data_IF_285910408625
#
_entry.id   IF_285910408625
#
_cell.length_a   1.000
_cell.length_b   1.000
_cell.length_c   1.000
_cell.angle_alpha   90.00
_cell.angle_beta   90.00
_cell.angle_gamma   90.00
#
_symmetry.space_group_name_H-M   'P 1'
#
loop_
_entity.id
_entity.type
_entity.pdbx_description
1 polymer ?
#
# COMPACT_ATOMS: atom_id res chain seq x y z
N UNK A 1 3.02 26.89 50.63
CA UNK A 1 1.75 27.23 49.94
C UNK A 1 0.77 26.17 49.76
N UNK A 2 -0.23 25.51 51.09
CA UNK A 2 -1.26 24.69 50.88
C UNK A 2 -2.85 24.82 50.42
N UNK A 3 -3.08 24.11 49.13
CA UNK A 3 -4.12 25.39 48.82
C UNK A 3 -5.82 25.02 49.26
N UNK A 4 -5.89 25.98 49.20
CA UNK A 4 -7.12 26.27 49.59
C UNK A 4 -8.58 25.46 50.19
N UNK A 5 -8.25 24.58 48.85
CA UNK A 5 -9.41 23.37 49.30
C UNK A 5 -9.16 22.20 49.85
N UNK A 6 -8.51 22.10 51.11
CA UNK A 6 -8.06 20.87 51.45
C UNK A 6 -7.93 21.40 52.63
N UNK A 7 -8.24 22.68 53.02
CA UNK A 7 -9.07 23.29 54.25
C UNK A 7 -9.91 22.99 54.57
N UNK A 8 -11.15 23.37 53.40
CA UNK A 8 -12.69 23.46 53.63
C UNK A 8 -13.20 22.02 53.57
N UNK A 9 -12.82 21.02 53.17
CA UNK A 9 -12.85 19.10 53.40
C UNK A 9 -12.45 19.15 54.73
N UNK A 10 -11.25 19.46 55.73
CA UNK A 10 -11.22 19.41 57.02
C UNK A 10 -12.23 20.00 57.86
N UNK A 11 -12.69 21.23 57.77
CA UNK A 11 -14.02 22.01 58.04
C UNK A 11 -15.24 21.46 58.02
N UNK A 12 -15.42 21.06 56.79
CA UNK A 12 -16.83 20.13 56.43
C UNK A 12 -17.04 18.81 57.12
N UNK A 13 -16.40 18.08 57.17
CA UNK A 13 -16.37 16.71 58.22
C UNK A 13 -16.21 16.81 59.53
N UNK A 14 -16.24 17.87 59.94
CA UNK A 14 -16.02 18.57 61.66
C UNK A 14 -17.56 19.18 61.63
N UNK A 15 -18.32 19.84 60.61
CA UNK A 15 -19.58 20.16 60.84
C UNK A 15 -21.15 19.17 60.06
N UNK A 16 -20.42 18.26 59.83
CA UNK A 16 -21.37 17.41 59.54
C UNK A 16 -21.88 16.28 60.44
N UNK A 17 -21.30 16.10 61.81
CA UNK A 17 -21.37 15.30 63.25
C UNK A 17 -22.00 16.54 64.06
N UNK A 18 -22.37 17.76 64.31
CA UNK A 18 -22.61 18.73 64.91
C UNK A 18 -24.29 19.17 64.40
N UNK A 19 -25.39 18.83 64.34
CA UNK A 19 -26.75 19.50 63.94
C UNK A 19 -27.41 19.16 65.23
N UNK A 20 -27.41 20.43 66.00
CA UNK A 20 -28.22 20.71 66.97
C UNK A 20 -27.37 20.90 68.47
N UNK A 21 -27.76 21.91 69.28
CA UNK A 21 -27.31 22.21 70.40
C UNK A 21 -28.02 21.72 71.58
N UNK A 22 -27.94 20.93 72.74
CA UNK A 22 -28.51 20.41 74.04
C UNK A 22 -27.10 19.38 74.69
N UNK A 23 -26.43 19.65 75.44
CA UNK A 23 -26.94 20.14 76.96
C UNK A 23 -25.48 20.56 77.20
N UNK A 24 -25.60 21.49 77.77
CA UNK A 24 -24.07 21.88 78.61
C UNK A 24 -24.60 21.52 79.61
N UNK A 25 -23.91 20.75 80.82
CA UNK A 25 -23.83 20.84 82.06
C UNK A 25 -23.89 18.96 82.40
N UNK A 26 -22.39 18.10 82.74
CA UNK A 26 -22.49 17.01 83.52
C UNK A 26 -20.41 17.15 84.12
N UNK A 27 -20.52 16.64 84.74
CA UNK A 27 -18.93 16.73 85.20
C UNK A 27 -18.88 15.41 85.19
N UNK A 28 -18.31 15.07 83.73
CA UNK A 28 -17.68 13.54 83.59
C UNK A 28 -16.51 13.96 82.71
N UNK A 29 -15.41 13.45 82.65
CA UNK A 29 -13.98 13.19 81.49
C UNK A 29 -13.98 11.94 80.92
N UNK A 30 -14.74 12.01 79.69
CA UNK A 30 -14.83 11.26 78.73
C UNK A 30 -15.63 11.73 77.75
N UNK A 31 -15.41 12.75 76.71
CA UNK A 31 -16.53 12.75 75.52
C UNK A 31 -15.82 11.44 74.56
N UNK A 32 -17.24 10.88 74.64
CA UNK A 32 -16.87 10.02 73.14
C UNK A 32 -16.76 8.42 73.56
N UNK A 33 -16.72 7.73 74.36
CA UNK A 33 -17.24 5.87 75.13
C UNK A 33 -18.04 5.92 75.30
N UNK A 34 -19.41 5.98 74.38
CA UNK A 34 -20.55 5.24 74.40
C UNK A 34 -21.40 5.19 73.71
N UNK A 35 -21.14 5.27 72.46
CA UNK A 35 -22.48 5.08 71.26
C UNK A 35 -22.66 3.51 70.83
N UNK A 36 -23.98 3.22 71.24
CA UNK A 36 -24.36 1.67 70.50
C UNK A 36 -24.32 1.64 68.89
N UNK A 37 -23.02 2.79 68.49
CA UNK A 37 -23.56 2.75 66.60
C UNK A 37 -22.16 3.44 66.18
N UNK A 38 -20.87 2.52 67.06
CA UNK A 38 -19.93 2.78 66.35
C UNK A 38 -19.58 2.19 65.42
N UNK A 39 -19.04 2.70 63.94
CA UNK A 39 -18.62 2.09 62.70
C UNK A 39 -17.95 1.50 63.17
N UNK A 40 -17.24 0.35 62.78
CA UNK A 40 -15.55 0.17 63.42
C UNK A 40 -14.95 0.27 61.80
N UNK A 41 -15.38 0.50 61.08
CA UNK A 41 -14.45 0.77 59.79
C UNK A 41 -15.69 2.71 58.74
N UNK A 42 -15.06 3.41 58.69
CA UNK A 42 -15.77 4.49 57.78
C UNK A 42 -14.65 4.70 56.50
N UNK A 43 -15.36 4.91 55.33
CA UNK A 43 -15.15 5.14 53.94
C UNK A 43 -15.53 6.46 53.27
N UNK A 44 -14.78 7.06 52.93
CA UNK A 44 -15.25 8.83 52.19
C UNK A 44 -15.47 8.25 51.14
N UNK A 45 -16.68 9.50 50.30
CA UNK A 45 -16.91 9.36 48.84
C UNK A 45 -15.47 9.26 48.38
N UNK A 46 -15.73 8.60 46.94
CA UNK A 46 -15.06 7.85 46.15
C UNK A 46 -14.54 9.18 45.31
N UNK A 47 -12.93 9.65 44.66
CA UNK A 47 -12.69 9.85 43.99
C UNK A 47 -13.31 10.22 42.60
N UNK A 48 -13.37 11.27 41.48
CA UNK A 48 -13.87 10.70 40.17
C UNK A 48 -12.54 9.81 39.71
N UNK A 49 -13.13 8.93 38.34
CA UNK A 49 -12.39 8.26 38.16
C UNK A 49 -11.07 9.02 37.32
N UNK A 50 -10.11 8.17 37.21
CA UNK A 50 -8.52 8.53 36.16
C UNK A 50 -8.67 8.79 34.90
N UNK A 51 -8.02 8.82 34.16
CA UNK A 51 -7.58 8.89 32.52
C UNK A 51 -7.46 7.06 32.37
N UNK A 52 -8.00 7.07 31.51
CA UNK A 52 -8.27 5.30 31.08
C UNK A 52 -6.33 5.21 30.73
N UNK A 53 -6.47 3.99 30.60
CA UNK A 53 -4.63 3.76 30.94
C UNK A 53 -4.82 3.25 29.61
N UNK A 54 -5.70 3.42 28.31
CA UNK A 54 -5.51 3.51 27.07
C UNK A 54 -6.44 4.40 25.89
N UNK A 55 -6.22 4.63 25.11
CA UNK A 55 -7.16 5.42 24.42
C UNK A 55 -8.26 4.42 24.01
N UNK A 56 -8.13 3.62 23.23
CA UNK A 56 -9.06 2.48 22.90
C UNK A 56 -8.21 0.96 22.85
N UNK A 57 -9.23 -0.30 22.52
CA UNK A 57 -8.52 -1.30 22.51
C UNK A 57 -9.35 -2.54 23.43
N UNK A 58 -8.64 -3.82 23.62
CA UNK A 58 -9.48 -4.48 24.61
C UNK A 58 -8.87 -4.46 26.19
N UNK A 59 -8.11 -3.88 26.91
CA UNK A 59 -7.41 -3.55 27.48
C UNK A 59 -7.29 -2.13 28.56
N UNK A 60 -7.91 -1.35 27.96
CA UNK A 60 -7.88 -0.15 28.67
C UNK A 60 -8.48 -0.21 30.43
N UNK A 61 -8.28 0.40 31.15
CA UNK A 61 -8.28 0.61 32.45
C UNK A 61 -8.58 1.45 33.24
N UNK A 62 -9.59 2.26 34.27
CA UNK A 62 -9.41 3.18 34.82
C UNK A 62 -9.77 2.75 36.14
N UNK A 63 -8.94 3.60 37.33
CA UNK A 63 -9.11 3.60 38.73
C UNK A 63 -9.51 5.01 39.78
N UNK A 64 -10.68 4.33 40.61
CA UNK A 64 -10.66 5.88 41.34
C UNK A 64 -10.24 5.21 42.68
N UNK A 65 -9.75 6.50 43.97
CA UNK A 65 -9.59 5.77 45.36
C UNK A 65 -10.59 6.34 46.09
N UNK A 66 -10.30 5.92 47.39
CA UNK A 66 -11.58 6.40 48.49
C UNK A 66 -10.73 5.98 49.89
N UNK A 67 -10.44 7.12 50.67
CA UNK A 67 -10.01 6.94 52.42
C UNK A 67 -10.80 5.97 52.56
N UNK A 68 -9.85 4.80 53.21
CA UNK A 68 -10.68 3.76 54.30
C UNK A 68 -10.36 4.35 55.52
N UNK A 69 -10.79 4.73 56.89
CA UNK A 69 -9.99 5.55 57.58
C UNK A 69 -10.50 4.49 58.87
N UNK A 70 -9.80 4.55 59.95
CA UNK A 70 -10.42 3.23 61.72
C UNK A 70 -10.27 4.27 62.26
N UNK A 71 -11.88 4.67 62.82
CA UNK A 71 -11.48 5.51 64.01
C UNK A 71 -10.83 4.50 65.39
N UNK A 72 -10.04 5.66 65.75
CA UNK A 72 -8.87 5.40 66.81
C UNK A 72 -9.73 4.56 68.30
N UNK A 73 -10.86 4.87 68.33
CA UNK A 73 -11.71 4.72 69.62
C UNK A 73 -12.42 3.11 69.54
N UNK A 74 -12.46 2.64 68.49
CA UNK A 74 -13.50 1.18 68.19
C UNK A 74 -12.87 0.64 67.15
N UNK A 75 -12.41 -0.53 67.32
CA UNK A 75 -12.78 -1.82 66.08
C UNK A 75 -11.26 -2.84 65.94
N UNK A 76 -11.49 -3.67 65.32
CA UNK A 76 -10.20 -4.91 65.11
C UNK A 76 -9.32 -4.62 64.09
N UNK A 77 -8.53 -5.18 64.10
CA UNK A 77 -7.17 -4.87 63.89
C UNK A 77 -6.97 -4.54 61.83
N UNK A 78 -7.98 -4.94 61.07
CA UNK A 78 -7.65 -3.87 59.85
C UNK A 78 -9.48 -4.14 58.81
N UNK A 79 -9.65 -3.10 58.41
CA UNK A 79 -10.56 -2.97 57.77
C UNK A 79 -10.98 -3.94 56.36
N UNK A 80 -11.02 -5.06 56.59
CA UNK A 80 -10.94 -6.36 55.46
C UNK A 80 -12.25 -6.40 54.31
N UNK A 81 -13.60 -5.85 54.65
CA UNK A 81 -14.26 -5.66 53.85
C UNK A 81 -14.86 -4.28 52.75
N UNK A 82 -13.83 -3.24 52.91
CA UNK A 82 -13.41 -2.02 52.16
C UNK A 82 -12.36 -2.12 51.66
N UNK A 83 -12.53 -1.83 50.00
CA UNK A 83 -11.43 -1.18 49.35
C UNK A 83 -11.21 0.18 49.23
N UNK A 84 -9.49 0.74 49.25
CA UNK A 84 -9.52 1.68 49.22
C UNK A 84 -9.63 2.68 47.60
N UNK A 85 -9.62 1.27 46.79
CA UNK A 85 -8.85 1.77 45.41
C UNK A 85 -9.77 0.53 44.85
N UNK A 86 -10.86 0.43 43.19
CA UNK A 86 -11.43 0.17 42.53
C UNK A 86 -10.85 0.34 41.13
N UNK A 87 -11.73 -0.41 40.29
CA UNK A 87 -10.69 -0.39 38.52
C UNK A 87 -11.73 -0.74 37.96
N UNK A 88 -12.10 -0.19 36.96
CA UNK A 88 -12.94 -0.56 35.92
C UNK A 88 -12.63 -0.57 34.51
N UNK A 89 -13.15 -1.22 33.36
CA UNK A 89 -12.66 -1.24 32.20
C UNK A 89 -13.40 0.04 31.48
N UNK A 90 -12.32 0.52 30.16
CA UNK A 90 -12.48 1.77 29.98
C UNK A 90 -12.22 1.45 28.51
N UNK A 91 -12.93 2.35 27.44
CA UNK A 91 -12.33 2.49 26.13
C UNK A 91 -12.54 1.43 24.99
N UNK A 92 -13.01 0.56 25.26
CA UNK A 92 -13.18 -0.67 24.70
C UNK A 92 -14.00 -0.86 23.32
N UNK A 93 -13.17 0.24 22.46
CA UNK A 93 -13.60 0.47 20.97
C UNK A 93 -12.75 0.33 19.93
N UNK A 94 -13.03 0.64 18.77
CA UNK A 94 -12.52 0.73 17.51
C UNK A 94 -13.26 1.96 16.46
N UNK A 95 -12.39 2.58 15.95
CA UNK A 95 -13.22 3.33 15.11
C UNK A 95 -13.40 2.67 13.81
N UNK A 96 -14.30 3.14 12.69
CA UNK A 96 -14.08 2.65 10.77
C UNK A 96 -14.02 0.78 11.01
N UNK A 97 -14.56 0.15 11.83
CA UNK A 97 -14.81 -0.99 11.57
C UNK A 97 -13.19 -1.86 11.80
N UNK A 98 -12.48 -1.09 12.86
CA UNK A 98 -11.47 -1.70 13.50
C UNK A 98 -11.24 -2.56 14.61
N UNK A 99 -9.92 -3.83 14.74
CA UNK A 99 -10.77 -4.74 15.82
C UNK A 99 -9.71 -4.20 16.68
N UNK A 100 -10.24 -4.90 18.17
CA UNK A 100 -9.54 -4.70 19.01
C UNK A 100 -8.53 -5.32 19.61
N UNK A 101 -6.91 -4.72 19.74
CA UNK A 101 -6.15 -5.10 20.02
C UNK A 101 -6.20 -4.57 21.59
N UNK A 102 -4.43 -5.38 22.15
CA UNK A 102 -4.57 -5.37 23.58
C UNK A 102 -4.12 -4.00 23.85
N UNK A 103 -3.60 -2.66 23.52
CA UNK A 103 -3.70 -1.49 24.04
C UNK A 103 -4.07 -0.61 22.82
N UNK A 104 -4.61 -0.97 21.95
CA UNK A 104 -4.73 0.11 20.54
C UNK A 104 -5.83 -1.10 19.64
N UNK A 105 -6.17 -0.51 18.51
CA UNK A 105 -7.21 -1.17 17.43
C UNK A 105 -5.76 -1.63 16.41
N UNK A 106 -6.74 -2.90 15.87
CA UNK A 106 -5.88 -3.18 14.10
C UNK A 106 -6.77 -2.67 13.37
N UNK A 107 -6.49 -1.98 12.61
CA UNK A 107 -7.40 -1.26 11.58
C UNK A 107 -7.88 -2.07 10.25
N UNK A 108 -8.64 -1.77 9.73
CA UNK A 108 -8.76 -2.60 8.15
C UNK A 108 -7.87 -2.37 7.35
N UNK A 109 -7.74 -3.45 6.68
CA UNK A 109 -6.66 -2.76 5.60
C UNK A 109 -7.14 -1.68 4.97
N UNK A 110 -5.52 -0.93 4.07
CA UNK A 110 -5.58 0.12 3.31
C UNK A 110 -6.52 1.29 3.71
N UNK A 111 -7.40 1.52 4.41
CA UNK A 111 -8.20 2.60 4.63
C UNK A 111 -8.36 3.21 5.65
N UNK A 112 -7.50 3.28 7.10
CA UNK A 112 -7.50 3.80 8.20
C UNK A 112 -6.24 3.60 9.18
N UNK A 113 -6.06 4.63 10.07
CA UNK A 113 -4.38 4.48 10.83
C UNK A 113 -4.93 4.99 12.30
N UNK A 114 -3.94 5.45 13.09
CA UNK A 114 -4.06 5.56 13.83
C UNK A 114 -4.13 4.77 14.90
N UNK A 115 -4.26 4.80 16.36
CA UNK A 115 -3.76 3.79 17.47
C UNK A 115 -5.69 3.54 17.43
N UNK A 116 -6.51 4.05 17.20
CA UNK A 116 -7.97 3.85 17.54
C UNK A 116 -8.72 4.08 16.18
N UNK A 117 -7.77 4.13 14.88
CA UNK A 117 -8.30 3.86 13.74
C UNK A 117 -9.12 4.98 12.97
N UNK A 118 -8.69 5.94 13.60
CA UNK A 118 -9.34 7.19 13.62
C UNK A 118 -9.37 8.27 12.07
N UNK A 119 -8.28 7.69 11.63
CA UNK A 119 -7.96 8.44 10.68
C UNK A 119 -8.01 7.98 9.44
N UNK A 120 -8.28 8.30 8.40
CA UNK A 120 -8.53 7.81 7.22
C UNK A 120 -7.35 7.55 6.21
N UNK A 121 -6.72 6.71 5.34
CA UNK A 121 -5.80 7.06 4.27
C UNK A 121 -6.08 7.89 3.13
N UNK A 122 -5.33 8.78 3.11
CA UNK A 122 -5.25 9.67 1.51
C UNK A 122 -3.87 9.37 0.66
N UNK A 123 -4.17 8.80 -0.06
CA UNK A 123 -3.29 8.75 -0.95
C UNK A 123 -3.48 7.73 -2.13
N UNK A 124 -2.71 7.24 -2.62
CA UNK A 124 -2.10 5.94 -3.92
C UNK A 124 -2.53 4.51 -3.16
N UNK A 125 -3.48 3.43 -3.66
CA UNK A 125 -3.84 2.38 -3.52
C UNK A 125 -2.38 1.78 -3.91
N UNK A 126 -2.20 0.25 -3.51
CA UNK A 126 -1.44 -0.40 -3.97
C UNK A 126 -1.23 -0.53 -5.81
N UNK A 127 -0.38 -0.72 -6.21
CA UNK A 127 -0.39 -0.98 -8.13
C UNK A 127 -0.72 -2.25 -7.83
N UNK A 128 -2.31 -2.76 -8.96
CA UNK A 128 -2.22 -3.48 -9.21
C UNK A 128 -1.53 -4.63 -9.80
N UNK A 129 -1.93 -5.99 -10.09
CA UNK A 129 -1.16 -6.92 -10.32
C UNK A 129 -1.47 -6.24 -12.25
N UNK A 130 -0.01 -6.61 -12.60
CA UNK A 130 0.28 -6.42 -14.09
C UNK A 130 -0.78 -7.41 -15.05
N UNK A 131 -1.19 -6.67 -15.86
CA UNK A 131 -2.02 -7.18 -16.85
C UNK A 131 -1.22 -8.18 -18.12
N UNK A 132 -2.08 -8.73 -18.56
CA UNK A 132 -1.44 -9.95 -19.91
C UNK A 132 -0.89 -9.09 -20.73
N UNK A 133 0.05 -9.48 -21.10
CA UNK A 133 1.15 -8.94 -22.18
C UNK A 133 0.21 -8.67 -23.53
N UNK A 134 0.68 -7.76 -24.11
CA UNK A 134 0.15 -7.36 -25.20
C UNK A 134 0.38 -8.49 -26.75
N UNK A 135 1.50 -8.84 -26.82
CA UNK A 135 2.15 -9.68 -27.82
C UNK A 135 2.87 -11.38 -26.92
N UNK A 136 2.61 -12.44 -26.94
CA UNK A 136 3.11 -13.59 -26.77
C UNK A 136 4.57 -12.95 -26.94
N UNK A 137 5.10 -12.29 -27.71
CA UNK A 137 6.56 -13.05 -28.19
C UNK A 137 6.65 -11.32 -29.33
N UNK A 138 7.86 -10.74 -29.53
CA UNK A 138 8.25 -9.94 -30.49
C UNK A 138 8.44 -8.16 -29.80
N UNK A 139 8.56 -8.33 -28.47
CA UNK A 139 8.39 -7.29 -27.24
C UNK A 139 6.72 -6.78 -27.66
N UNK A 140 6.25 -7.17 -26.57
CA UNK A 140 4.90 -6.84 -26.40
C UNK A 140 4.81 -5.61 -25.44
N UNK A 141 3.65 -4.88 -24.73
CA UNK A 141 3.73 -4.03 -23.52
C UNK A 141 2.11 -4.89 -22.48
N UNK A 142 2.77 -4.31 -21.27
CA UNK A 142 1.50 -5.14 -20.83
C UNK A 142 1.58 -3.62 -19.70
N UNK A 143 0.76 -3.80 -19.26
CA UNK A 143 -0.05 -2.33 -18.04
C UNK A 143 -0.71 -2.72 -16.84
N UNK A 144 -0.29 -2.01 -15.48
CA UNK A 144 -0.68 -1.91 -14.12
C UNK A 144 -1.26 -1.00 -14.34
N UNK A 145 -2.81 -0.87 -12.68
CA UNK A 145 -2.98 0.87 -12.77
C UNK A 145 -3.31 0.74 -11.25
N UNK A 146 -3.51 2.02 -10.79
CA UNK A 146 -3.25 2.37 -9.63
C UNK A 146 -4.24 3.28 -9.14
N UNK A 147 -5.52 3.13 -7.88
CA UNK A 147 -6.33 3.99 -7.69
C UNK A 147 -6.08 5.25 -6.43
N UNK A 148 -6.05 6.17 -6.63
CA UNK A 148 -6.00 7.30 -5.93
C UNK A 148 -7.31 7.70 -4.84
N UNK A 149 -7.17 7.00 -3.64
CA UNK A 149 -8.02 7.40 -2.36
C UNK A 149 -8.36 9.02 -2.07
N UNK A 150 -8.98 9.81 -1.76
CA UNK A 150 -9.21 10.89 -1.14
C UNK A 150 -10.24 10.87 -0.29
N UNK A 151 -10.55 12.22 0.12
CA UNK A 151 -11.49 12.17 1.24
C UNK A 151 -12.75 13.10 0.20
N UNK A 152 -13.73 13.34 0.36
CA UNK A 152 -14.85 14.42 -0.26
C UNK A 152 -13.97 15.94 0.27
N UNK A 153 -14.74 16.84 -0.92
CA UNK A 153 -14.90 17.20 -1.84
C UNK A 153 -14.33 16.90 -2.89
N UNK A 154 -14.59 15.44 -3.62
CA UNK A 154 -13.95 15.02 -5.29
C UNK A 154 -13.81 15.72 -5.91
N UNK A 155 -12.56 16.52 -6.28
CA UNK A 155 -12.21 17.21 -7.23
C UNK A 155 -10.96 17.22 -8.23
N UNK A 156 -10.91 17.09 -9.15
CA UNK A 156 -9.65 16.75 -9.74
C UNK A 156 -8.27 17.39 -9.24
N UNK A 157 -8.32 18.80 -9.09
CA UNK A 157 -7.56 19.70 -8.32
C UNK A 157 -6.92 19.01 -7.20
N UNK A 158 -7.77 18.25 -6.07
CA UNK A 158 -7.49 17.69 -4.93
C UNK A 158 -6.53 16.61 -5.06
N UNK A 159 -6.96 15.42 -5.86
CA UNK A 159 -6.51 14.70 -6.06
C UNK A 159 -4.79 14.54 -6.89
N UNK A 160 -4.74 15.51 -7.83
CA UNK A 160 -3.55 15.91 -8.25
C UNK A 160 -2.27 16.47 -7.25
N UNK A 161 -3.11 16.94 -5.74
CA UNK A 161 -1.98 17.25 -4.51
C UNK A 161 -1.62 16.11 -3.40
N UNK A 162 -2.86 15.34 -3.40
CA UNK A 162 -2.89 13.99 -3.00
C UNK A 162 -2.01 13.05 -3.30
N UNK A 163 -2.19 12.63 -4.82
CA UNK A 163 -1.59 11.37 -5.45
C UNK A 163 -0.67 11.79 -6.68
N UNK A 164 0.33 12.21 -6.34
CA UNK A 164 1.14 12.46 -7.54
C UNK A 164 1.92 11.61 -8.28
N UNK A 165 1.88 11.82 -9.59
CA UNK A 165 2.14 10.90 -10.68
C UNK A 165 1.09 10.48 -11.18
N UNK A 166 0.99 9.13 -11.75
CA UNK A 166 0.38 8.70 -12.73
C UNK A 166 -0.02 7.51 -12.13
N UNK A 167 -1.94 6.95 -12.56
CA UNK A 167 -2.71 6.21 -12.27
C UNK A 167 -2.25 5.16 -13.02
N UNK A 168 -1.07 5.28 -14.17
CA UNK A 168 -1.05 3.77 -15.00
C UNK A 168 0.48 4.06 -15.18
N UNK A 169 0.65 2.97 -15.26
CA UNK A 169 2.54 2.31 -15.07
C UNK A 169 2.28 1.17 -16.53
N UNK A 170 3.34 0.89 -17.03
CA UNK A 170 3.49 0.41 -18.19
C UNK A 170 5.04 -0.63 -18.37
N UNK A 171 5.00 -1.53 -18.89
CA UNK A 171 6.74 -2.01 -19.25
C UNK A 171 6.53 -2.97 -20.29
N UNK A 172 7.87 -3.05 -20.93
CA UNK A 172 7.89 -4.59 -21.77
C UNK A 172 7.93 -5.32 -21.60
N UNK A 173 7.34 -6.81 -22.14
CA UNK A 173 6.92 -7.96 -21.84
C UNK A 173 7.55 -8.97 -23.25
N UNK A 174 7.73 -9.77 -23.27
CA UNK A 174 8.06 -11.42 -24.03
C UNK A 174 8.93 -10.28 -24.87
N UNK A 175 9.91 -9.96 -24.80
CA UNK A 175 11.48 -9.20 -25.69
C UNK A 175 11.63 -10.45 -26.47
N UNK A 176 11.45 -11.52 -26.06
CA UNK A 176 12.02 -12.96 -27.05
C UNK A 176 11.27 -13.11 -28.60
N UNK A 177 12.13 -13.49 -29.67
CA UNK A 177 11.68 -13.61 -30.71
C UNK A 177 10.48 -14.13 -31.11
N UNK A 178 9.81 -13.75 -32.26
CA UNK A 178 8.75 -14.62 -32.29
C UNK A 178 9.09 -15.88 -33.80
N UNK A 179 8.57 -16.99 -33.78
CA UNK A 179 8.43 -18.10 -34.31
C UNK A 179 8.45 -17.95 -35.85
N UNK A 180 8.75 -16.72 -36.91
CA UNK A 180 8.25 -16.68 -37.90
C UNK A 180 9.07 -18.10 -38.79
N UNK A 181 8.23 -18.52 -39.73
CA UNK A 181 8.37 -19.67 -40.87
C UNK A 181 8.87 -18.89 -42.09
N UNK A 182 9.75 -19.20 -42.60
CA UNK A 182 10.18 -18.57 -44.16
C UNK A 182 10.70 -19.54 -44.83
N UNK A 183 10.60 -19.37 -46.07
CA UNK A 183 11.48 -20.08 -47.32
C UNK A 183 12.76 -19.04 -47.90
N UNK A 184 13.81 -19.66 -47.85
CA UNK A 184 15.12 -18.83 -48.77
C UNK A 184 14.21 -18.65 -50.38
N UNK A 185 14.54 -17.63 -50.61
CA UNK A 185 14.19 -17.66 -52.78
C UNK A 185 15.28 -17.42 -52.97
N UNK A 186 16.52 -16.51 -52.31
CA UNK A 186 17.58 -16.78 -52.71
C UNK A 186 18.24 -15.30 -53.15
N UNK A 187 19.40 -15.04 -53.52
CA UNK A 187 20.34 -13.93 -53.63
C UNK A 187 20.46 -13.08 -55.60
N UNK A 188 19.85 -11.85 -54.84
CA UNK A 188 19.19 -11.48 -56.40
C UNK A 188 19.59 -10.00 -56.07
N UNK A 189 20.09 -9.16 -57.76
CA UNK A 189 20.29 -8.26 -57.66
C UNK A 189 19.50 -6.90 -56.91
N UNK A 190 20.26 -6.02 -56.67
CA UNK A 190 19.50 -4.34 -56.56
C UNK A 190 19.93 -3.39 -57.50
N UNK A 191 18.81 -2.52 -57.58
CA UNK A 191 19.42 -1.21 -58.38
C UNK A 191 18.42 -0.53 -58.28
N UNK A 192 18.32 0.27 -59.02
CA UNK A 192 17.32 1.70 -59.11
C UNK A 192 16.13 1.91 -60.06
N UNK A 193 14.70 1.79 -60.14
CA UNK A 193 13.91 1.86 -58.57
C UNK A 193 14.74 0.44 -57.81
N UNK A 194 14.72 0.21 -56.94
CA UNK A 194 14.89 -1.11 -55.62
C UNK A 194 13.81 -1.56 -55.66
N UNK A 195 14.49 -3.42 -55.98
CA UNK A 195 13.68 -4.09 -56.11
C UNK A 195 12.37 -4.14 -55.10
N UNK A 196 12.96 -3.84 -53.73
CA UNK A 196 12.55 -3.80 -52.39
C UNK A 196 12.78 -2.88 -51.47
N UNK A 197 11.31 -1.40 -51.92
CA UNK A 197 11.77 -0.02 -51.74
C UNK A 197 11.63 0.22 -50.24
N UNK A 198 11.07 -0.51 -49.26
CA UNK A 198 10.50 -0.13 -47.89
C UNK A 198 11.86 -0.27 -46.98
N UNK A 199 12.76 0.34 -46.53
CA UNK A 199 13.81 0.09 -45.40
C UNK A 199 12.98 0.06 -43.87
N UNK A 200 12.82 -1.65 -43.19
CA UNK A 200 12.14 -1.48 -42.43
C UNK A 200 12.86 -1.64 -41.21
N UNK A 201 14.10 -1.62 -40.81
CA UNK A 201 15.42 -1.80 -40.08
C UNK A 201 16.68 -2.04 -40.31
N UNK A 202 17.48 -0.94 -39.93
CA UNK A 202 18.74 -1.34 -40.02
C UNK A 202 19.76 -2.20 -38.80
N UNK A 203 20.02 -3.04 -38.63
CA UNK A 203 20.55 -4.10 -37.46
C UNK A 203 22.54 -3.80 -37.68
N UNK A 204 22.52 -3.41 -38.52
CA UNK A 204 24.15 -2.90 -39.14
C UNK A 204 25.29 -2.64 -38.08
N UNK A 205 24.51 -1.88 -36.73
CA UNK A 205 25.49 -1.44 -35.74
C UNK A 205 25.60 -2.27 -34.68
N UNK A 206 24.57 -3.56 -34.91
CA UNK A 206 24.71 -5.38 -33.78
C UNK A 206 24.61 -6.32 -34.52
N UNK A 207 25.45 -6.96 -35.54
CA UNK A 207 25.33 -7.63 -35.93
C UNK A 207 26.38 -9.06 -35.20
N UNK A 208 25.72 -9.84 -34.71
CA UNK A 208 26.38 -10.83 -34.35
C UNK A 208 27.01 -12.23 -35.95
N UNK A 209 28.44 -11.76 -36.20
CA UNK A 209 28.47 -12.09 -37.50
C UNK A 209 28.95 -13.52 -37.53
N UNK A 210 28.77 -14.15 -36.05
CA UNK A 210 28.66 -15.83 -35.84
C UNK A 210 27.53 -16.30 -35.93
N UNK A 211 26.51 -15.68 -36.01
CA UNK A 211 25.26 -15.66 -36.37
C UNK A 211 24.09 -14.97 -36.94
N UNK A 212 24.54 -15.15 -38.10
CA UNK A 212 23.80 -14.24 -39.10
C UNK A 212 22.05 -14.57 -39.17
N UNK A 213 21.53 -15.81 -38.51
CA UNK A 213 20.06 -16.16 -38.61
C UNK A 213 19.29 -15.61 -37.77
N UNK A 214 20.14 -14.56 -36.92
CA UNK A 214 19.54 -13.52 -35.62
C UNK A 214 19.06 -12.43 -36.48
N UNK A 215 19.77 -12.19 -37.54
CA UNK A 215 19.51 -10.65 -38.10
C UNK A 215 18.02 -10.96 -39.58
N UNK A 216 18.50 -12.42 -39.58
CA UNK A 216 17.35 -13.00 -40.41
C UNK A 216 16.04 -13.34 -39.86
N UNK A 217 15.82 -13.71 -38.62
CA UNK A 217 14.63 -13.87 -37.95
C UNK A 217 14.13 -12.69 -37.37
N UNK A 218 15.23 -11.40 -36.96
CA UNK A 218 14.56 -10.26 -36.82
C UNK A 218 14.29 -9.83 -37.84
N UNK A 219 14.43 -9.56 -38.89
CA UNK A 219 14.11 -8.80 -40.13
C UNK A 219 12.77 -9.88 -40.50
N UNK A 220 12.69 -10.98 -40.30
CA UNK A 220 11.35 -11.96 -40.99
C UNK A 220 9.71 -11.82 -39.62
N UNK A 221 10.26 -11.42 -38.77
CA UNK A 221 9.37 -10.84 -37.51
C UNK A 221 8.91 -9.46 -38.10
N UNK A 222 9.97 -8.47 -38.59
CA UNK A 222 9.59 -7.40 -38.81
C UNK A 222 8.87 -7.07 -39.79
N UNK A 223 8.94 -8.06 -40.81
CA UNK A 223 8.44 -7.78 -42.32
C UNK A 223 6.63 -8.26 -42.14
N UNK A 224 6.65 -9.57 -40.97
CA UNK A 224 5.33 -9.79 -40.51
C UNK A 224 4.45 -9.58 -39.59
N UNK A 225 5.17 -8.49 -39.03
CA UNK A 225 4.63 -8.11 -38.04
C UNK A 225 3.93 -6.50 -38.81
N UNK A 226 4.47 -6.31 -39.61
CA UNK A 226 4.16 -5.02 -41.10
C UNK A 226 3.09 -5.33 -41.87
N UNK A 227 2.75 -6.87 -41.88
CA UNK A 227 1.93 -7.29 -42.99
C UNK A 227 2.80 -7.88 -44.75
N UNK A 228 4.12 -8.03 -44.39
CA UNK A 228 5.20 -8.12 -45.89
C UNK A 228 5.25 -9.98 -45.99
N UNK A 229 4.89 -10.33 -46.98
CA UNK A 229 5.06 -11.44 -47.13
C UNK A 229 6.64 -11.73 -48.08
N UNK A 230 7.19 -11.02 -47.70
CA UNK A 230 8.41 -11.02 -49.13
C UNK A 230 9.41 -10.03 -47.70
N UNK A 231 10.86 -10.31 -47.94
CA UNK A 231 11.81 -9.55 -47.09
C UNK A 231 13.27 -9.85 -47.71
N UNK A 232 14.11 -9.01 -47.68
CA UNK A 232 15.43 -9.28 -48.24
C UNK A 232 16.32 -8.65 -47.28
N UNK A 233 17.52 -9.20 -47.11
CA UNK A 233 18.60 -8.68 -46.47
C UNK A 233 19.53 -7.54 -47.38
N UNK A 234 19.92 -6.75 -46.73
CA UNK A 234 21.03 -6.19 -48.23
C UNK A 234 21.90 -6.11 -46.92
N UNK A 235 22.86 -5.27 -47.71
CA UNK A 235 24.65 -4.91 -46.75
C UNK A 235 24.67 -5.40 -45.03
N UNK A 236 24.38 -7.23 -45.15
CA UNK A 236 24.72 -7.90 -44.14
C UNK A 236 23.56 -7.09 -43.04
N UNK A 237 22.45 -6.30 -42.93
CA UNK A 237 21.35 -6.17 -41.83
C UNK A 237 20.70 -5.58 -42.68
N UNK A 238 20.64 -4.72 -43.56
CA UNK A 238 19.63 -3.78 -43.70
C UNK A 238 18.39 -4.59 -44.35
N UNK A 239 17.32 -4.72 -43.53
CA UNK A 239 16.24 -5.35 -43.70
C UNK A 239 15.38 -4.79 -44.52
N UNK A 240 15.34 -5.06 -45.60
CA UNK A 240 14.11 -4.06 -47.07
C UNK A 240 12.89 -4.93 -47.05
N UNK A 241 12.03 -4.51 -47.30
CA UNK A 241 10.58 -5.15 -48.09
C UNK A 241 9.78 -4.22 -49.04
N UNK A 242 8.59 -4.55 -49.10
CA UNK A 242 7.19 -3.83 -50.23
C UNK A 242 6.47 -3.93 -50.29
N UNK A 243 5.85 -3.27 -50.44
CA UNK A 243 4.07 -3.78 -51.34
C UNK A 243 4.58 -4.35 -52.58
N UNK A 244 4.21 -5.31 -52.83
CA UNK A 244 4.18 -6.22 -54.54
C UNK A 244 5.92 -7.21 -54.15
N UNK A 245 6.47 -6.94 -53.05
CA UNK A 245 7.57 -7.48 -52.91
C UNK A 245 8.06 -8.71 -53.58
N UNK A 246 6.63 -9.63 -53.45
CA UNK A 246 6.72 -11.04 -54.00
C UNK A 246 6.83 -11.30 -55.44
N UNK A 247 6.71 -9.61 -56.36
CA UNK A 247 6.90 -9.92 -57.86
C UNK A 247 7.75 -9.34 -58.16
N UNK A 248 8.59 -8.24 -57.13
CA UNK A 248 9.40 -7.47 -57.69
C UNK A 248 11.06 -8.12 -57.11
N UNK A 249 11.11 -8.72 -56.23
CA UNK A 249 12.75 -8.78 -55.63
C UNK A 249 13.34 -9.59 -56.45
N UNK A 250 13.32 -10.13 -57.54
CA UNK A 250 13.84 -10.77 -58.63
C UNK A 250 13.89 -9.63 -59.66
N UNK A 251 13.64 -8.92 -60.62
CA UNK A 251 13.28 -8.05 -61.38
C UNK A 251 15.02 -7.35 -61.79
N UNK A 252 15.75 -7.43 -60.98
CA UNK A 252 17.01 -7.18 -61.76
C UNK A 252 18.27 -9.06 -62.00
N UNK A 253 17.23 -10.05 -61.79
CA UNK A 253 18.25 -11.20 -61.80
C UNK A 253 19.02 -11.34 -60.69
N UNK A 254 19.32 -12.42 -60.99
CA UNK A 254 20.00 -13.39 -59.55
C UNK A 254 21.57 -12.80 -59.76
N UNK A 255 22.31 -12.47 -58.80
CA UNK A 255 23.13 -12.33 -57.87
C UNK A 255 23.76 -13.39 -57.19
N UNK A 256 25.32 -13.24 -57.12
CA UNK A 256 26.24 -14.35 -56.85
C UNK A 256 26.98 -13.46 -55.30
N UNK A 257 26.81 -12.21 -54.72
CA UNK A 257 26.84 -11.21 -54.01
C UNK A 257 26.17 -11.39 -52.64
N UNK A 258 26.11 -12.70 -52.38
CA UNK A 258 25.16 -12.94 -50.85
C UNK A 258 26.32 -14.02 -49.68
N UNK A 259 26.12 -13.53 -48.64
CA UNK A 259 27.20 -14.36 -47.41
C UNK A 259 25.89 -14.97 -46.84
N UNK A 260 26.00 -16.15 -46.50
CA UNK A 260 25.30 -16.50 -45.30
C UNK A 260 23.80 -16.25 -45.07
N UNK A 261 23.06 -16.55 -45.81
CA UNK A 261 22.04 -15.91 -45.75
C UNK A 261 21.24 -14.49 -46.02
N UNK A 262 22.44 -13.61 -46.15
CA UNK A 262 22.35 -11.67 -46.72
C UNK A 262 22.94 -11.55 -47.70
N UNK A 263 22.35 -9.80 -48.15
CA UNK A 263 23.02 -10.01 -49.39
C UNK A 263 24.18 -8.70 -49.05
N UNK A 264 25.11 -8.59 -49.56
CA UNK A 264 26.45 -7.83 -49.81
C UNK A 264 25.66 -6.55 -50.13
N UNK A 265 26.91 -5.15 -50.46
CA UNK A 265 26.08 -4.26 -51.46
C UNK A 265 25.93 -4.70 -52.34
N UNK A 266 24.49 -3.81 -52.49
CA UNK A 266 23.68 -4.29 -54.23
C UNK A 266 23.39 -5.17 -54.70
N UNK A 267 23.14 -6.24 -53.64
CA UNK A 267 22.49 -7.40 -53.86
C UNK A 267 21.42 -7.83 -51.95
N UNK A 268 20.37 -8.16 -52.43
CA UNK A 268 19.19 -8.39 -51.18
C UNK A 268 19.28 -10.49 -51.67
N UNK A 269 19.69 -10.72 -50.38
CA UNK A 269 19.29 -12.05 -49.94
C UNK A 269 18.00 -12.05 -49.58
N UNK A 270 17.02 -12.76 -50.32
CA UNK A 270 15.40 -12.48 -50.11
C UNK A 270 14.88 -13.64 -49.47
N UNK A 271 13.93 -13.89 -48.82
CA UNK A 271 12.80 -15.03 -48.24
C UNK A 271 11.54 -14.40 -48.31
N UNK A 272 10.74 -15.49 -48.43
CA UNK A 272 9.08 -15.66 -48.20
C UNK A 272 8.58 -15.73 -46.88
N UNK A 273 7.62 -15.33 -46.65
CA UNK A 273 6.84 -15.55 -45.14
C UNK A 273 5.97 -16.83 -45.72
N UNK A 274 6.07 -17.86 -44.84
CA UNK A 274 5.07 -18.61 -44.83
C UNK A 274 4.26 -18.52 -43.81
N UNK A 275 2.46 -18.52 -44.52
CA UNK A 275 1.21 -18.34 -43.24
C UNK A 275 1.01 -19.61 -42.96
#
# INVERSE_FOLDING_TARGET
MVPLQILTISLAVQLYLCESSIEANSQRPCWMCDVPHCKQCVASEWTPWNQCSSPCGMNGYQSRTRLVYRPPSCGEKSCRNLTAKEWRPCNRFCHNGGTPARWACTCPPLNYIGDCCETAILGWSMWGIWGQCSKSCGSGVQERMRVCVASPPFNSSVCGSVCPGPSLETRDCNTHLCTVKYDSLGCFRDGSPRSLPVLLKSFRNNIDWNNMTKVVHACAEIAHERGFSTFGIQFYGECWSGLGANKTYDKHGPSKNCWSGVGKKGSNYVYKIKV
#
